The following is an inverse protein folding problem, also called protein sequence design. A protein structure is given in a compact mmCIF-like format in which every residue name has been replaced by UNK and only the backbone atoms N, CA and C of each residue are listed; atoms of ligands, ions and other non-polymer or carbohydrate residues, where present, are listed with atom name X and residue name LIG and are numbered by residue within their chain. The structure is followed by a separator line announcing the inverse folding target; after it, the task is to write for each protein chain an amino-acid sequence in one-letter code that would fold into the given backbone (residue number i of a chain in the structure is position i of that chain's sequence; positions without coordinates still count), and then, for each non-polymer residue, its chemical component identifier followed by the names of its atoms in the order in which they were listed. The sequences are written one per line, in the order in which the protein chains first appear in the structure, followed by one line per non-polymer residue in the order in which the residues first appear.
data_IF_442786549223
#
_entry.id   IF_442786549223
#
_cell.length_a   1.000
_cell.length_b   1.000
_cell.length_c   1.000
_cell.angle_alpha   90.00
_cell.angle_beta   90.00
_cell.angle_gamma   90.00
#
_symmetry.space_group_name_H-M   'P 1'
#
loop_
_entity.id
_entity.type
_entity.pdbx_description
1 polymer ?
#
# COMPACT_ATOMS: atom_id res chain seq x y z
N UNK A 1 -12.22 -1.11 -22.21
CA UNK A 1 -11.04 -1.77 -22.27
C UNK A 1 -10.09 -1.85 -21.03
N UNK A 2 -9.96 -2.86 -20.77
CA UNK A 2 -8.58 -2.28 -19.90
C UNK A 2 -7.43 -2.18 -20.46
N UNK A 3 -6.42 -1.23 -20.47
CA UNK A 3 -5.00 -0.92 -21.05
C UNK A 3 -4.14 -1.04 -19.71
N UNK A 4 -3.66 -2.60 -20.39
CA UNK A 4 -2.47 -2.57 -19.15
C UNK A 4 -0.87 -1.57 -19.41
N UNK A 5 -1.41 -0.90 -18.51
CA UNK A 5 -0.26 -0.03 -18.64
C UNK A 5 1.09 -0.31 -19.03
N UNK A 6 2.06 0.18 -19.60
CA UNK A 6 3.33 -0.20 -20.06
C UNK A 6 3.92 -1.03 -18.38
N UNK A 7 4.61 -2.18 -18.58
CA UNK A 7 5.27 -2.40 -17.55
C UNK A 7 6.64 -1.45 -17.53
N UNK A 8 6.72 -0.95 -17.16
CA UNK A 8 7.74 0.01 -16.52
C UNK A 8 8.89 -0.99 -15.99
N UNK A 9 10.35 -0.46 -15.89
CA UNK A 9 11.46 -1.43 -15.50
C UNK A 9 11.49 -1.34 -14.04
N UNK A 10 11.13 -2.58 -13.33
CA UNK A 10 11.39 -2.44 -11.80
C UNK A 10 12.73 -2.40 -11.23
N UNK A 11 13.31 -1.45 -10.95
CA UNK A 11 14.19 -0.86 -10.46
C UNK A 11 14.36 -1.03 -9.01
N UNK A 12 15.13 -1.91 -8.04
CA UNK A 12 15.21 -1.98 -7.03
C UNK A 12 16.65 -0.77 -6.39
N UNK A 13 16.37 -0.05 -5.12
CA UNK A 13 17.43 0.39 -4.00
C UNK A 13 17.02 0.36 -2.89
N UNK A 14 18.67 0.15 -2.51
CA UNK A 14 18.78 -0.61 -1.25
C UNK A 14 19.18 0.81 -0.08
N UNK A 15 18.17 0.19 1.16
CA UNK A 15 17.80 1.01 2.19
C UNK A 15 19.58 1.08 2.73
N UNK A 16 19.25 2.10 3.91
CA UNK A 16 20.28 2.26 4.71
C UNK A 16 20.60 0.88 5.72
N UNK A 17 19.97 -0.01 5.91
CA UNK A 17 20.40 -1.37 6.29
C UNK A 17 20.50 -2.59 5.18
N UNK A 18 20.72 -1.99 4.00
CA UNK A 18 21.29 -2.82 2.84
C UNK A 18 20.38 -4.08 2.24
N UNK A 19 19.06 -4.04 2.68
CA UNK A 19 17.79 -4.84 2.40
C UNK A 19 17.20 -3.74 0.84
N UNK A 20 16.56 -4.98 -0.25
CA UNK A 20 15.88 -3.84 -0.94
C UNK A 20 14.82 -3.24 -0.44
N UNK A 21 14.50 -2.25 -0.24
CA UNK A 21 13.59 -1.10 0.51
C UNK A 21 12.85 -0.49 -0.37
N UNK A 22 12.90 -0.58 -1.82
CA UNK A 22 12.63 0.88 -2.55
C UNK A 22 12.45 0.30 -4.05
N UNK A 23 11.32 0.70 -4.73
CA UNK A 23 11.24 0.67 -6.49
C UNK A 23 11.51 1.89 -6.47
N UNK A 24 12.15 2.22 -7.41
CA UNK A 24 12.96 4.01 -7.95
C UNK A 24 11.86 4.37 -8.55
N UNK A 25 11.31 5.68 -7.72
CA UNK A 25 9.91 6.19 -8.24
C UNK A 25 9.73 6.36 -9.77
N UNK A 26 11.24 6.51 -10.30
CA UNK A 26 11.10 7.40 -11.87
C UNK A 26 10.62 6.16 -12.57
N UNK A 27 10.97 4.83 -12.43
CA UNK A 27 10.81 3.48 -12.91
C UNK A 27 9.97 2.43 -12.56
N UNK A 28 9.30 2.97 -11.44
CA UNK A 28 7.77 2.38 -10.92
C UNK A 28 6.66 1.80 -12.32
N UNK A 29 6.54 0.21 -12.32
CA UNK A 29 6.12 -0.25 -13.68
C UNK A 29 5.06 0.83 -14.01
N UNK A 30 3.57 1.45 -12.98
CA UNK A 30 2.82 2.17 -13.48
C UNK A 30 2.94 3.21 -12.83
N UNK A 31 4.09 3.84 -12.45
CA UNK A 31 4.56 5.94 -12.34
C UNK A 31 3.52 5.95 -11.53
N UNK A 32 3.44 5.21 -10.30
CA UNK A 32 2.40 5.86 -8.78
C UNK A 32 3.50 4.78 -7.55
N UNK A 33 3.74 6.13 -6.90
CA UNK A 33 5.02 5.99 -5.86
C UNK A 33 4.31 6.05 -4.65
N UNK A 34 4.70 5.24 -3.30
CA UNK A 34 4.21 5.13 -1.99
C UNK A 34 4.83 5.15 -0.84
N UNK A 35 6.36 4.77 -0.93
CA UNK A 35 7.53 4.81 -0.05
C UNK A 35 7.67 5.93 0.98
N UNK A 36 7.43 5.55 1.89
CA UNK A 36 7.61 6.46 2.84
C UNK A 36 9.49 6.28 3.35
N UNK A 37 10.53 6.43 3.44
CA UNK A 37 11.42 6.46 4.08
C UNK A 37 12.29 6.52 5.22
N UNK A 38 11.46 7.18 6.06
CA UNK A 38 11.57 7.53 7.56
C UNK A 38 11.06 6.02 8.57
N UNK A 39 10.46 5.13 7.65
CA UNK A 39 10.44 3.88 8.96
C UNK A 39 11.08 3.05 9.14
N UNK A 40 11.41 2.80 10.57
CA UNK A 40 12.79 2.11 11.35
C UNK A 40 12.57 0.57 11.34
N UNK A 41 11.46 0.12 10.68
CA UNK A 41 11.25 -1.51 10.76
C UNK A 41 12.33 -2.51 9.75
N UNK A 42 12.90 -3.28 10.11
CA UNK A 42 13.61 -4.40 10.16
C UNK A 42 12.86 -5.69 9.36
N UNK A 43 13.45 -6.40 8.12
CA UNK A 43 13.01 -7.66 8.21
C UNK A 43 13.42 -8.30 9.26
N UNK A 44 12.42 -9.31 10.09
CA UNK A 44 12.59 -10.18 10.96
C UNK A 44 13.82 -11.01 10.94
N UNK A 45 15.23 -11.16 11.29
CA UNK A 45 16.55 -12.09 11.01
C UNK A 45 15.97 -13.05 11.22
N UNK A 46 16.10 -13.92 10.31
CA UNK A 46 15.83 -15.62 10.22
C UNK A 46 14.36 -16.21 10.11
N UNK A 47 14.36 -16.52 9.12
CA UNK A 47 13.05 -17.16 8.63
C UNK A 47 11.50 -17.05 9.08
N UNK A 48 10.80 -17.50 7.84
CA UNK A 48 9.51 -17.51 8.67
C UNK A 48 9.32 -18.04 9.99
N UNK A 49 9.98 -19.44 10.37
CA UNK A 49 10.35 -19.70 11.94
C UNK A 49 10.09 -19.22 13.05
N UNK A 50 10.85 -17.52 12.94
CA UNK A 50 11.33 -17.15 13.40
C UNK A 50 10.23 -15.55 13.54
N UNK A 51 9.20 -15.23 12.82
CA UNK A 51 7.92 -14.97 13.10
C UNK A 51 7.08 -15.47 13.58
N UNK A 52 7.19 -16.67 13.95
CA UNK A 52 5.89 -16.94 14.99
C UNK A 52 6.35 -16.09 16.41
N UNK A 53 7.13 -15.66 16.89
CA UNK A 53 7.39 -15.01 18.00
C UNK A 53 6.66 -13.43 17.97
N UNK A 54 6.51 -12.90 16.27
CA UNK A 54 5.38 -11.98 16.45
C UNK A 54 4.15 -12.43 16.00
N UNK A 55 3.81 -13.30 16.09
CA UNK A 55 2.70 -14.26 15.08
C UNK A 55 1.40 -13.45 15.91
N UNK A 56 1.55 -13.63 17.06
CA UNK A 56 0.25 -13.02 17.99
C UNK A 56 -0.17 -12.00 18.03
N UNK A 57 1.19 -10.83 17.77
CA UNK A 57 0.70 -9.12 17.16
C UNK A 57 0.36 -9.18 16.41
N UNK A 58 0.95 -10.11 15.44
CA UNK A 58 0.54 -9.96 13.71
C UNK A 58 -1.12 -10.36 13.57
N UNK A 59 -1.23 -11.19 14.51
CA UNK A 59 -2.95 -11.76 14.19
C UNK A 59 -3.99 -10.68 14.79
N UNK A 60 -3.09 -10.18 15.91
CA UNK A 60 -3.76 -8.63 16.19
C UNK A 60 -4.26 -7.65 15.28
N UNK A 61 -2.88 -7.50 14.45
CA UNK A 61 -2.86 -6.15 13.53
C UNK A 61 -3.87 -6.59 11.93
N UNK A 62 -4.11 -7.74 11.82
CA UNK A 62 -4.85 -8.16 10.98
C UNK A 62 -5.93 -7.00 10.50
N UNK A 63 -7.27 -6.82 11.50
CA UNK A 63 -8.37 -6.17 11.24
C UNK A 63 -7.63 -4.67 10.64
N UNK A 64 -6.88 -4.22 11.25
CA UNK A 64 -6.40 -2.70 11.36
C UNK A 64 -5.71 -2.29 9.90
N UNK A 65 -4.89 -3.60 9.36
CA UNK A 65 -4.20 -3.51 8.44
C UNK A 65 -5.43 -3.68 7.19
N UNK A 66 -6.23 -4.17 7.20
CA UNK A 66 -7.31 -4.23 6.51
C UNK A 66 -8.09 -2.90 6.60
N UNK A 67 -8.34 -2.43 7.37
CA UNK A 67 -8.78 -1.35 7.57
C UNK A 67 -7.96 0.22 7.14
N UNK A 68 -6.66 -0.08 7.59
CA UNK A 68 -5.99 1.25 6.81
C UNK A 68 -6.41 1.18 5.22
N UNK A 69 -5.99 0.21 4.57
CA UNK A 69 -6.22 -0.76 2.99
C UNK A 69 -7.50 0.30 2.87
N UNK A 70 -8.52 -0.38 3.34
CA UNK A 70 -10.06 -0.40 2.90
C UNK A 70 -10.86 0.62 3.98
N UNK A 71 -10.39 0.99 4.87
CA UNK A 71 -11.66 1.90 5.89
C UNK A 71 -11.96 2.87 4.76
N UNK A 72 -12.79 4.02 5.73
CA UNK A 72 -13.44 5.05 5.11
C UNK A 72 -11.90 6.26 6.09
N UNK A 73 -11.91 6.96 5.74
CA UNK A 73 -10.78 8.30 6.46
C UNK A 73 -10.39 8.21 7.89
N UNK A 74 -11.73 7.93 8.58
CA UNK A 74 -11.70 7.97 10.08
C UNK A 74 -11.55 6.68 10.24
N UNK A 75 -11.70 5.70 9.83
CA UNK A 75 -11.34 4.34 10.27
C UNK A 75 -9.91 3.83 9.66
N UNK A 76 -9.39 4.39 8.97
CA UNK A 76 -7.92 4.34 8.83
C UNK A 76 -7.14 5.42 9.50
N UNK A 77 -7.45 6.17 10.43
CA UNK A 77 -6.66 7.65 11.09
C UNK A 77 -6.59 6.58 12.17
N UNK A 78 -8.08 6.06 12.91
CA UNK A 78 -7.86 4.31 13.84
C UNK A 78 -7.28 3.81 13.69
N UNK A 79 -7.57 3.37 12.93
CA UNK A 79 -6.23 2.12 12.46
C UNK A 79 -4.86 2.15 12.62
N UNK A 80 -4.79 3.13 11.98
CA UNK A 80 -3.00 3.62 11.89
C UNK A 80 -2.82 3.68 13.66
N UNK A 81 -3.52 4.35 14.37
CA UNK A 81 -2.97 4.94 16.21
C UNK A 81 -2.90 3.23 16.49
N UNK A 82 -3.97 2.61 16.21
CA UNK A 82 -3.91 1.27 17.12
C UNK A 82 -2.67 0.17 16.20
N UNK A 83 -2.28 0.84 15.20
CA UNK A 83 -1.13 -0.20 14.71
C UNK A 83 0.66 0.50 15.28
N UNK A 84 0.45 1.98 15.52
CA UNK A 84 1.28 2.68 16.40
C UNK A 84 1.50 2.12 17.77
N UNK A 85 0.69 2.05 18.46
CA UNK A 85 0.71 1.37 19.35
C UNK A 85 0.99 0.23 19.64
N UNK A 86 0.04 -0.97 18.59
CA UNK A 86 1.00 -2.36 18.36
C UNK A 86 2.45 -2.47 18.77
N UNK A 87 3.23 -1.71 17.30
CA UNK A 87 4.30 -1.31 17.55
C UNK A 87 5.08 -1.10 18.78
N UNK A 88 4.82 -0.26 19.62
CA UNK A 88 4.75 -0.02 20.72
C UNK A 88 5.28 -1.68 21.55
N UNK A 89 4.29 -2.21 21.42
CA UNK A 89 3.76 -3.76 22.42
C UNK A 89 5.41 -4.44 21.25
N UNK A 90 5.42 -4.51 20.04
CA UNK A 90 6.54 -5.66 19.25
C UNK A 90 7.44 -5.08 19.64
N UNK A 91 8.23 -3.87 19.77
CA UNK A 91 9.24 -3.15 19.84
C UNK A 91 10.05 -3.93 21.29
N UNK A 92 9.26 -4.76 22.40
CA UNK A 92 9.51 -5.51 23.47
C UNK A 92 9.59 -6.91 23.48
N UNK A 93 8.89 -7.18 22.43
CA UNK A 93 9.37 -8.98 22.18
C UNK A 93 10.68 -9.39 21.78
N UNK A 94 11.42 -9.23 20.61
CA UNK A 94 12.31 -9.53 20.41
C UNK A 94 13.68 -9.18 20.51
N UNK A 95 14.72 -9.53 19.73
CA UNK A 95 16.23 -9.42 20.50
C UNK A 95 16.55 -7.99 19.80
N UNK A 96 16.11 -7.42 18.30
CA UNK A 96 15.96 -6.19 18.14
C UNK A 96 14.99 -5.16 18.20
N UNK A 97 14.79 -4.09 18.66
CA UNK A 97 13.62 -3.13 18.52
C UNK A 97 12.90 -2.63 17.33
N UNK A 98 13.86 -3.06 16.41
CA UNK A 98 13.32 -2.73 15.18
C UNK A 98 12.63 -3.83 14.52
N UNK A 99 12.91 -5.36 14.67
CA UNK A 99 12.43 -6.18 14.11
C UNK A 99 10.91 -6.52 14.35
N UNK A 100 10.13 -7.12 13.08
CA UNK A 100 8.69 -7.66 13.76
C UNK A 100 7.84 -6.22 13.67
N UNK A 101 8.04 -4.93 13.64
CA UNK A 101 7.24 -4.03 13.48
C UNK A 101 6.20 -3.65 12.39
N UNK A 102 5.73 -3.53 12.39
CA UNK A 102 4.56 -2.94 10.65
C UNK A 102 4.77 -1.26 10.41
N UNK A 103 5.26 -1.40 9.19
CA UNK A 103 5.33 -0.06 8.66
C UNK A 103 4.30 0.73 8.26
N UNK A 104 3.59 0.71 9.05
CA UNK A 104 2.25 1.68 9.13
C UNK A 104 1.89 2.88 8.34
N UNK A 105 2.63 3.69 8.00
CA UNK A 105 2.51 4.52 7.57
C UNK A 105 2.69 4.30 5.67
N UNK A 106 3.64 3.41 5.37
CA UNK A 106 3.88 2.37 4.26
C UNK A 106 2.33 1.95 3.62
N UNK A 107 1.62 1.33 4.89
CA UNK A 107 0.40 0.43 4.72
C UNK A 107 -0.76 1.92 4.72
N UNK A 108 -0.81 2.89 5.21
CA UNK A 108 -1.80 3.68 4.95
C UNK A 108 -1.88 4.64 3.84
N UNK A 109 -0.23 4.86 3.58
CA UNK A 109 -0.44 5.37 2.25
C UNK A 109 -0.98 4.24 0.79
N UNK A 110 -0.51 2.73 0.90
CA UNK A 110 -0.92 2.06 0.41
C UNK A 110 -2.75 2.31 0.08
N UNK A 111 -3.16 2.55 1.50
CA UNK A 111 -4.74 2.78 1.87
C UNK A 111 -5.50 3.86 0.65
N UNK A 112 -4.31 5.03 0.85
CA UNK A 112 -5.14 6.13 0.43
C UNK A 112 -4.75 6.02 -1.32
N UNK A 113 -3.92 5.23 -1.77
CA UNK A 113 -3.76 4.90 -3.18
C UNK A 113 -4.63 3.90 -3.64
N UNK A 114 -5.11 3.00 -2.99
CA UNK A 114 -6.39 2.25 -3.32
C UNK A 114 -7.76 2.92 -3.10
N UNK A 115 -7.81 3.81 -2.95
CA UNK A 115 -8.66 5.06 -2.41
C UNK A 115 -8.79 5.61 -3.99
N UNK A 116 -7.81 6.57 -4.40
CA UNK A 116 -7.62 6.80 -5.77
C UNK A 116 -7.64 6.06 -6.59
N UNK A 117 -7.40 4.51 -6.63
CA UNK A 117 -7.51 3.47 -7.45
C UNK A 117 -9.11 2.96 -7.79
N UNK A 118 -9.95 2.93 -6.82
CA UNK A 118 -11.77 2.91 -7.01
C UNK A 118 -12.25 4.27 -8.06
N UNK A 119 -11.50 5.31 -7.60
CA UNK A 119 -11.62 6.64 -8.01
C UNK A 119 -11.34 6.29 -10.25
N UNK A 120 -10.26 6.26 -10.28
CA UNK A 120 -9.15 6.09 -11.37
C UNK A 120 -10.03 4.80 -12.32
N UNK A 121 -10.55 3.40 -11.51
CA UNK A 121 -11.64 2.84 -12.04
C UNK A 121 -12.70 3.19 -12.54
N UNK A 122 -13.64 4.14 -12.16
CA UNK A 122 -14.67 4.45 -12.25
C UNK A 122 -14.06 6.29 -13.84
N UNK A 123 -13.43 6.78 -12.90
CA UNK A 123 -13.66 8.26 -14.35
C UNK A 123 -12.63 7.75 -15.75
N UNK A 124 -11.47 6.57 -15.74
CA UNK A 124 -11.04 6.45 -16.78
C UNK A 124 -11.14 4.70 -16.97
N UNK A 125 -11.66 4.06 -16.22
CA UNK A 125 -11.76 2.50 -16.71
C UNK A 125 -10.39 1.82 -16.23
N UNK A 126 -9.53 2.59 -15.94
CA UNK A 126 -7.90 2.42 -15.05
C UNK A 126 -7.87 1.49 -14.04
N UNK A 127 -7.07 0.26 -13.48
CA UNK A 127 -6.53 -0.17 -12.77
C UNK A 127 -5.03 -0.15 -12.63
N UNK A 128 -4.57 0.35 -12.91
CA UNK A 128 -3.04 0.79 -13.26
C UNK A 128 -2.04 0.71 -11.98
N UNK A 129 -2.78 1.62 -10.99
CA UNK A 129 -3.06 1.75 -9.12
C UNK A 129 -3.15 0.91 -8.24
N UNK A 130 -3.72 0.20 -8.40
CA UNK A 130 -4.28 -1.11 -7.85
C UNK A 130 -3.12 -1.96 -8.08
N UNK A 131 -2.77 -2.26 -9.51
CA UNK A 131 -1.83 -3.52 -9.73
C UNK A 131 -0.57 -2.92 -8.83
N UNK A 132 -0.16 -1.33 -8.95
CA UNK A 132 1.15 -0.79 -8.33
C UNK A 132 0.92 -0.94 -6.67
N UNK A 133 -0.22 -0.62 -6.25
CA UNK A 133 0.05 -0.83 -4.54
C UNK A 133 -0.26 -2.12 -4.41
N UNK A 134 -1.21 -3.33 -5.21
CA UNK A 134 -0.87 -4.46 -4.77
C UNK A 134 0.47 -5.45 -4.82
N UNK A 135 1.40 -5.21 -5.91
CA UNK A 135 2.78 -5.42 -6.11
C UNK A 135 3.52 -5.06 -4.68
N UNK A 136 3.85 -3.63 -4.51
CA UNK A 136 4.38 -3.25 -3.28
C UNK A 136 3.98 -4.04 -1.81
N UNK A 137 2.87 -4.04 -1.87
CA UNK A 137 2.40 -4.59 -0.65
C UNK A 137 3.06 -5.74 -0.64
N UNK A 138 2.86 -6.39 -1.48
CA UNK A 138 3.25 -7.78 -1.95
C UNK A 138 4.85 -8.31 -1.76
N UNK A 139 5.75 -7.29 -1.82
CA UNK A 139 7.11 -7.31 -1.97
C UNK A 139 7.45 -7.02 -0.63
N UNK A 140 6.89 -5.64 0.51
CA UNK A 140 6.86 -5.68 1.35
C UNK A 140 6.90 -7.12 2.59
N UNK A 141 5.37 -7.67 2.32
CA UNK A 141 5.50 -8.75 2.80
C UNK A 141 6.45 -9.64 2.96
N UNK A 142 6.96 -9.98 1.22
CA UNK A 142 7.97 -10.80 0.99
C UNK A 142 9.16 -10.70 1.87
N UNK A 143 9.93 -9.16 1.86
CA UNK A 143 10.97 -8.61 2.73
C UNK A 143 10.73 -8.64 3.89
N UNK A 144 9.71 -7.83 4.84
CA UNK A 144 9.64 -8.35 6.49
C UNK A 144 8.80 -9.46 6.42
N UNK A 145 8.95 -10.23 6.01
CA UNK A 145 8.66 -11.61 6.47
C UNK A 145 6.90 -11.94 7.07
N UNK A 146 6.56 -10.89 7.06
CA UNK A 146 4.82 -10.78 7.12
C UNK A 146 3.84 -11.97 7.06
N UNK A 147 2.76 -12.23 7.28
CA UNK A 147 1.82 -13.09 7.09
C UNK A 147 1.59 -13.06 5.52
N UNK A 148 1.38 -13.92 4.77
CA UNK A 148 0.37 -14.19 3.51
C UNK A 148 -0.36 -13.43 2.89
N UNK A 149 -1.56 -13.87 4.26
CA UNK A 149 -2.69 -13.09 4.05
C UNK A 149 -3.11 -11.83 4.39
N UNK A 150 -2.67 -11.20 4.41
CA UNK A 150 -2.20 -9.69 4.50
C UNK A 150 -1.91 -9.02 3.20
N UNK A 151 -2.02 -9.99 2.26
CA UNK A 151 -1.75 -9.22 0.78
C UNK A 151 -3.26 -8.50 0.21
N UNK A 152 -2.95 -7.60 -0.90
CA UNK A 152 -4.23 -6.76 -1.25
C UNK A 152 -4.85 -7.79 -2.15
N UNK A 153 -6.03 -8.12 -1.86
CA UNK A 153 -6.59 -8.81 -2.34
C UNK A 153 -7.53 -8.25 -3.86
N UNK A 154 -8.08 -8.74 -5.13
CA UNK A 154 -8.56 -8.36 -6.42
C UNK A 154 -9.82 -8.15 -5.88
N UNK A 155 -10.38 -9.20 -4.93
CA UNK A 155 -12.15 -9.10 -5.09
C UNK A 155 -12.45 -8.01 -3.93
N UNK A 156 -11.74 -7.63 -2.87
CA UNK A 156 -11.98 -6.42 -1.90
C UNK A 156 -11.76 -5.08 -3.04
N UNK A 157 -10.93 -4.85 -4.09
CA UNK A 157 -10.82 -3.94 -4.89
C UNK A 157 -12.56 -3.96 -5.71
N UNK A 158 -12.56 -4.79 -6.06
CA UNK A 158 -13.54 -5.03 -7.30
C UNK A 158 -15.20 -4.86 -6.17
N UNK A 159 -15.08 -5.09 -4.91
CA UNK A 159 -16.04 -5.02 -3.82
C UNK A 159 -16.24 -3.58 -3.74
N UNK A 160 -14.72 -2.87 -3.49
CA UNK A 160 -14.85 -1.46 -3.42
C UNK A 160 -15.52 -0.42 -4.77
N UNK A 161 -15.08 -1.12 -6.06
CA UNK A 161 -15.94 -0.58 -7.38
C UNK A 161 -17.26 -0.63 -7.14
N UNK A 162 -17.71 -1.47 -6.72
CA UNK A 162 -19.49 -1.66 -6.81
C UNK A 162 -19.92 -0.92 -5.47
N UNK A 163 -19.26 -0.88 -4.09
CA UNK A 163 -19.92 -0.08 -3.42
C UNK A 163 -19.42 1.39 -3.40
N UNK A 164 -18.64 2.01 -4.88
CA UNK A 164 -18.62 3.02 -5.15
C UNK A 164 -19.58 3.56 -6.10
N UNK A 165 -20.09 2.34 -6.90
CA UNK A 165 -20.66 3.03 -8.42
C UNK A 165 -21.87 3.84 -8.27
N UNK A 166 -23.02 3.93 -7.09
CA UNK A 166 -23.63 4.81 -7.02
C UNK A 166 -23.59 6.54 -6.85
N UNK A 167 -21.92 6.39 -6.11
CA UNK A 167 -21.67 7.98 -6.42
C UNK A 167 -20.97 8.54 -7.25
N UNK A 168 -20.23 7.64 -8.49
CA UNK A 168 -19.91 7.82 -9.57
C UNK A 168 -21.15 7.97 -10.53
N UNK A 169 -22.26 6.96 -10.65
CA UNK A 169 -23.02 7.14 -11.59
C UNK A 169 -23.97 8.49 -11.56
N UNK A 170 -23.66 9.10 -10.39
CA UNK A 170 -24.18 10.57 -10.65
C UNK A 170 -23.42 11.63 -11.20
N UNK A 171 -22.27 11.52 -11.60
CA UNK A 171 -21.20 12.78 -11.79
C UNK A 171 -20.68 12.08 -13.14
N UNK A 172 -21.52 11.62 -14.27
CA UNK A 172 -21.26 11.92 -15.94
C UNK A 172 -21.14 13.15 -16.32
N UNK A 173 -20.16 14.24 -16.71
CA UNK A 173 -19.40 15.40 -16.82
C UNK A 173 -18.35 16.01 -16.56
N UNK A 174 -18.02 15.52 -15.52
CA UNK A 174 -17.19 16.89 -14.88
C UNK A 174 -15.39 15.99 -15.01
N UNK A 175 -14.96 16.21 -16.21
CA UNK A 175 -13.43 15.66 -15.98
C UNK A 175 -12.68 16.57 -14.39
N UNK A 176 -12.06 15.54 -13.78
CA UNK A 176 -11.60 16.02 -12.54
C UNK A 176 -10.22 16.23 -13.05
N UNK A 177 -9.91 17.62 -12.36
CA UNK A 177 -8.83 18.58 -12.30
C UNK A 177 -8.18 18.42 -11.15
N UNK A 178 -8.41 17.91 -10.50
CA UNK A 178 -7.81 17.89 -8.49
C UNK A 178 -6.36 17.00 -8.68
N UNK A 179 -6.55 16.27 -9.81
CA UNK A 179 -4.85 15.30 -9.18
C UNK A 179 -3.96 15.96 -10.27
N UNK A 180 -3.10 15.88 -10.17
CA UNK A 180 -1.62 17.15 -10.48
C UNK A 180 -1.08 16.06 -12.01
N UNK A 181 -1.49 14.87 -11.91
CA UNK A 181 -0.79 13.91 -12.93
C UNK A 181 -1.55 14.07 -14.13
N UNK A 182 -2.62 14.66 -14.20
CA UNK A 182 -3.13 15.08 -15.35
C UNK A 182 -2.40 16.68 -15.93
N UNK A 183 -2.06 17.49 -14.95
CA UNK A 183 -1.54 18.44 -15.56
C UNK A 183 -0.31 18.16 -15.64
N UNK A 184 0.21 17.63 -15.03
CA UNK A 184 1.92 16.83 -15.76
C UNK A 184 1.83 16.50 -17.23
N UNK A 185 1.23 15.68 -17.34
CA UNK A 185 0.55 15.10 -19.04
C UNK A 185 0.09 16.05 -19.51
N UNK A 186 -0.34 17.15 -19.59
CA UNK A 186 -0.92 18.37 -20.85
C UNK A 186 0.17 19.20 -20.83
N UNK A 187 1.46 19.77 -19.55
CA UNK A 187 2.55 20.70 -19.99
C UNK A 187 3.46 19.47 -20.47
N UNK A 188 3.61 17.85 -20.00
CA UNK A 188 4.41 17.24 -21.70
C UNK A 188 4.23 16.69 -22.82
N UNK A 189 2.96 17.09 -22.93
CA UNK A 189 1.96 17.11 -24.42
C UNK A 189 1.06 17.60 -24.68
N UNK A 190 1.49 19.29 -25.16
CA UNK A 190 0.68 20.06 -25.75
C UNK A 190 0.01 19.63 -26.86
#
# INVERSE_FOLDING_TARGET
KYLYPPKGIAVTERGPGGFATRRNKDYGPYGIFIEYTTEEALPTRWSFEKGEEYMTQWLQAEADLHALLWGSDDVREQAKRSLEALNGEIRGTGSAPQEGLLEVTNWYNAGLQLKKAVRDFHVYGSTARFEDVRDFIWERISIMNYPHQWRVKREDFLGRIADAAPDYARKEGDLDTQDAIFQEWQLENP
#
